data_IF_311950391729
#
_entry.id   IF_311950391729
#
_cell.length_a   1.000
_cell.length_b   1.000
_cell.length_c   1.000
_cell.angle_alpha   90.00
_cell.angle_beta   90.00
_cell.angle_gamma   90.00
#
_symmetry.space_group_name_H-M   'P 1'
#
loop_
_entity.id
_entity.type
_entity.pdbx_description
1 polymer ?
#
# COMPACT_ATOMS: atom_id res chain seq x y z
N UNK A 1 17.58 14.77 -6.31
CA UNK A 1 17.30 13.07 -6.07
C UNK A 1 16.90 13.18 -4.47
N UNK A 2 18.33 12.94 -3.66
CA UNK A 2 17.63 12.86 -2.34
C UNK A 2 16.69 13.75 -1.82
N UNK A 3 16.85 15.02 -2.36
CA UNK A 3 15.78 16.06 -1.76
C UNK A 3 14.49 15.82 -1.84
N UNK A 4 13.72 15.29 -3.15
CA UNK A 4 12.93 15.11 -3.79
C UNK A 4 12.13 13.93 -3.10
N UNK A 5 12.69 13.11 -3.33
CA UNK A 5 12.50 11.28 -2.51
C UNK A 5 12.01 11.69 -1.24
N UNK A 6 12.82 12.49 -0.45
CA UNK A 6 12.45 12.66 0.85
C UNK A 6 11.18 13.73 1.07
N UNK A 7 11.18 14.43 0.47
CA UNK A 7 9.78 15.35 0.12
C UNK A 7 8.61 14.25 0.00
N UNK A 8 8.80 13.42 -0.94
CA UNK A 8 7.74 12.36 -1.46
C UNK A 8 7.12 11.43 -0.21
N UNK A 9 8.22 10.97 0.65
CA UNK A 9 8.26 10.20 1.11
C UNK A 9 7.36 10.83 2.42
N UNK A 10 8.04 12.27 3.21
CA UNK A 10 7.39 12.80 3.75
C UNK A 10 6.10 12.82 3.38
N UNK A 11 5.31 13.32 2.62
CA UNK A 11 4.06 13.51 2.09
C UNK A 11 3.37 12.19 2.30
N UNK A 12 4.06 11.13 1.58
CA UNK A 12 3.11 9.70 2.15
C UNK A 12 2.82 9.36 3.94
N UNK A 13 4.14 9.36 4.33
CA UNK A 13 3.57 9.59 5.87
C UNK A 13 2.72 10.32 6.50
N UNK A 14 2.46 11.78 6.26
CA UNK A 14 1.55 12.57 6.38
C UNK A 14 0.35 11.92 5.87
N UNK A 15 0.22 11.51 4.66
CA UNK A 15 -0.90 11.09 4.03
C UNK A 15 -1.33 9.88 4.94
N UNK A 16 -0.70 8.81 5.40
CA UNK A 16 -1.13 7.63 5.82
C UNK A 16 -1.55 7.81 7.19
N UNK A 17 -1.06 8.97 8.16
CA UNK A 17 -1.12 9.21 9.21
C UNK A 17 -2.85 9.98 9.32
N UNK A 18 -2.88 10.89 8.20
CA UNK A 18 -4.34 11.42 8.09
C UNK A 18 -5.56 10.52 8.21
N UNK A 19 -4.90 9.46 7.10
CA UNK A 19 -5.73 8.40 6.94
C UNK A 19 -6.31 7.52 8.00
N UNK A 20 -5.42 6.91 8.85
CA UNK A 20 -5.47 6.47 9.95
C UNK A 20 -6.20 7.46 11.51
N UNK A 21 -5.70 8.36 11.25
CA UNK A 21 -6.39 9.04 12.22
C UNK A 21 -8.20 9.53 11.63
N UNK A 22 -8.51 9.60 10.67
CA UNK A 22 -9.73 9.59 9.87
C UNK A 22 -10.17 8.50 10.33
N UNK A 23 -10.08 7.51 9.80
CA UNK A 23 -10.49 5.87 9.90
C UNK A 23 -10.90 6.15 11.86
N UNK A 24 -9.90 6.44 12.53
CA UNK A 24 -10.69 6.32 13.90
C UNK A 24 -11.63 7.43 14.40
N UNK A 25 -11.50 8.96 13.77
CA UNK A 25 -12.39 9.59 14.37
C UNK A 25 -13.93 9.13 13.52
N UNK A 26 -14.24 8.35 12.07
CA UNK A 26 -15.35 7.78 11.72
C UNK A 26 -15.68 6.76 12.36
N UNK A 27 -14.83 5.33 12.98
CA UNK A 27 -15.74 4.64 14.03
C UNK A 27 -16.16 5.53 15.48
N UNK A 28 -15.16 6.42 15.79
CA UNK A 28 -16.33 6.87 17.33
C UNK A 28 -16.91 7.92 16.98
N UNK A 29 -17.30 8.35 15.54
CA UNK A 29 -18.61 8.92 14.85
C UNK A 29 -19.82 8.44 15.00
N UNK A 30 -19.85 7.03 14.72
CA UNK A 30 -20.41 6.02 14.93
C UNK A 30 -20.90 5.30 16.25
N UNK A 31 -20.31 4.88 16.71
CA UNK A 31 -20.29 4.69 18.43
C UNK A 31 -20.83 5.56 19.31
N UNK A 32 -20.72 7.18 19.03
CA UNK A 32 -21.39 8.18 19.38
C UNK A 32 -22.71 8.40 19.03
N UNK A 33 -23.52 8.37 17.60
CA UNK A 33 -24.33 8.04 17.39
C UNK A 33 -25.18 6.99 17.46
N UNK A 34 -24.86 5.76 17.88
CA UNK A 34 -25.80 4.74 18.69
C UNK A 34 -25.74 5.09 19.84
N UNK A 35 -24.96 5.21 20.70
CA UNK A 35 -25.08 5.77 22.13
C UNK A 35 -26.23 7.36 22.50
N UNK A 36 -26.13 7.74 21.41
CA UNK A 36 -27.08 8.79 21.55
C UNK A 36 -28.73 8.35 21.32
N UNK A 37 -28.63 7.53 20.46
CA UNK A 37 -29.85 6.69 20.32
C UNK A 37 -30.45 6.12 21.47
N UNK A 38 -29.74 5.26 21.99
CA UNK A 38 -29.99 4.09 23.21
C UNK A 38 -30.41 5.31 24.30
N UNK A 39 -29.33 6.46 24.69
CA UNK A 39 -29.82 7.68 25.74
C UNK A 39 -31.12 8.46 25.44
N UNK A 40 -31.24 8.45 23.95
CA UNK A 40 -32.94 9.19 23.57
C UNK A 40 -34.17 8.24 23.66
N UNK A 41 -33.69 7.26 23.29
CA UNK A 41 -34.71 5.65 23.88
C UNK A 41 -34.93 5.59 24.90
N UNK A 42 -34.01 5.94 26.20
CA UNK A 42 -34.59 5.47 28.10
C UNK A 42 -35.02 7.21 27.97
N UNK A 43 -34.63 8.61 27.26
CA UNK A 43 -35.49 9.50 27.77
C UNK A 43 -36.59 9.31 27.35
N UNK A 44 -37.17 8.71 26.02
CA UNK A 44 -39.04 8.80 25.75
C UNK A 44 -39.29 7.41 26.60
N UNK A 45 -38.66 6.62 27.16
CA UNK A 45 -39.39 5.27 28.10
C UNK A 45 -39.43 6.06 29.36
N UNK A 46 -38.31 6.60 29.82
CA UNK A 46 -39.03 7.22 31.43
C UNK A 46 -39.79 8.59 30.74
N UNK A 47 -39.58 9.01 30.14
CA UNK A 47 -41.11 10.19 29.61
C UNK A 47 -42.39 9.42 30.07
N UNK A 48 -42.43 8.39 29.00
CA UNK A 48 -43.26 7.47 28.79
C UNK A 48 -44.30 7.05 30.50
N UNK A 49 -43.28 6.38 31.28
CA UNK A 49 -43.42 6.24 32.96
C UNK A 49 -43.87 6.85 33.34
N UNK A 50 -44.04 8.37 33.00
CA UNK A 50 -44.37 9.14 34.15
C UNK A 50 -45.63 9.55 33.96
N UNK A 51 -46.36 9.68 32.75
CA UNK A 51 -47.33 10.16 32.14
C UNK A 51 -48.57 8.70 32.64
N UNK A 52 -48.40 7.64 32.70
CA UNK A 52 -48.90 6.56 33.18
C UNK A 52 -49.11 6.70 34.31
N UNK A 53 -50.31 7.88 35.08
CA UNK A 53 -50.95 8.09 36.40
C UNK A 53 -51.09 6.54 37.18
N UNK A 54 -50.33 6.37 38.20
CA UNK A 54 -50.92 6.16 39.66
C UNK A 54 -49.51 6.98 40.54
N UNK A 55 -50.35 7.31 41.77
CA UNK A 55 -50.14 8.29 42.42
C UNK A 55 -48.71 7.56 43.22
N UNK A 56 -47.47 8.28 42.61
CA UNK A 56 -46.11 7.65 43.39
C UNK A 56 -45.74 8.71 44.04
N UNK A 57 -45.41 8.76 45.09
CA UNK A 57 -44.76 9.72 46.55
C UNK A 57 -43.92 10.75 45.94
N UNK A 58 -44.43 11.95 46.14
CA UNK A 58 -43.53 13.48 45.71
C UNK A 58 -42.36 13.37 46.08
N UNK A 59 -41.39 12.67 46.37
CA UNK A 59 -39.99 12.43 46.59
C UNK A 59 -39.79 11.37 45.16
N UNK A 60 -40.28 10.63 44.88
CA UNK A 60 -40.35 9.84 43.50
C UNK A 60 -40.37 10.49 42.20
N UNK A 61 -41.39 11.04 42.25
CA UNK A 61 -41.04 12.27 41.23
C UNK A 61 -40.10 13.29 41.21
N UNK A 62 -39.83 13.91 42.31
CA UNK A 62 -38.23 14.76 42.30
C UNK A 62 -37.56 14.03 41.92
N UNK A 63 -37.17 12.64 42.10
CA UNK A 63 -36.12 11.79 41.55
C UNK A 63 -36.12 11.84 40.17
N UNK A 64 -37.37 11.27 39.86
CA UNK A 64 -37.47 11.06 38.04
C UNK A 64 -37.08 11.97 37.95
N UNK A 65 -37.87 13.76 38.05
CA UNK A 65 -37.38 14.88 37.57
C UNK A 65 -35.96 14.81 37.53
N UNK A 66 -34.69 15.04 38.27
CA UNK A 66 -33.48 14.94 38.62
C UNK A 66 -32.69 13.71 37.81
N UNK A 67 -33.48 12.61 37.26
CA UNK A 67 -32.88 11.92 36.44
C UNK A 67 -33.00 12.50 35.07
N UNK A 68 -33.86 12.65 34.89
CA UNK A 68 -34.39 13.74 33.64
C UNK A 68 -33.68 14.67 32.93
N UNK A 69 -33.26 15.66 33.84
CA UNK A 69 -32.34 16.66 33.90
C UNK A 69 -30.77 16.20 33.65
N UNK A 70 -30.40 15.75 34.43
CA UNK A 70 -29.05 14.70 34.41
C UNK A 70 -28.53 13.90 33.09
N UNK A 71 -29.78 13.09 32.48
CA UNK A 71 -29.95 12.54 31.54
C UNK A 71 -29.93 13.36 30.25
N UNK A 72 -30.56 14.74 30.23
CA UNK A 72 -30.44 15.55 29.21
C UNK A 72 -29.20 16.49 29.05
N UNK A 73 -28.70 16.66 30.35
CA UNK A 73 -27.52 17.28 30.32
C UNK A 73 -26.11 16.36 29.34
N UNK A 74 -26.00 14.80 29.65
CA UNK A 74 -25.00 13.99 29.11
C UNK A 74 -25.58 13.90 27.80
N UNK A 75 -26.84 13.61 26.73
CA UNK A 75 -27.37 14.23 25.92
C UNK A 75 -26.27 15.27 25.05
N UNK A 76 -26.72 16.42 25.45
CA UNK A 76 -26.07 17.83 25.21
C UNK A 76 -24.33 17.60 25.19
N UNK A 77 -23.65 16.90 26.28
CA UNK A 77 -22.77 17.05 26.10
C UNK A 77 -21.74 15.97 25.00
N UNK A 78 -22.61 14.66 24.69
CA UNK A 78 -22.58 13.52 24.03
C UNK A 78 -23.08 14.69 22.03
N UNK A 79 -23.77 15.72 22.29
CA UNK A 79 -23.93 15.94 21.11
C UNK A 79 -23.01 17.17 20.41
N UNK A 80 -22.28 17.94 21.51
CA UNK A 80 -20.75 18.39 21.42
C UNK A 80 -20.09 18.18 21.09
N UNK A 81 -19.84 16.81 21.74
CA UNK A 81 -18.32 15.65 21.55
C UNK A 81 -18.80 15.02 19.88
N UNK A 82 -20.11 15.39 19.63
CA UNK A 82 -20.18 14.38 18.10
C UNK A 82 -19.29 15.32 16.88
N UNK A 83 -19.98 16.90 17.40
CA UNK A 83 -19.57 17.80 16.64
C UNK A 83 -18.43 18.35 16.64
N UNK A 84 -17.51 17.97 17.51
CA UNK A 84 -16.16 18.25 17.73
C UNK A 84 -15.28 17.23 16.84
N UNK A 85 -15.78 15.62 16.90
CA UNK A 85 -15.48 14.96 16.14
C UNK A 85 -15.68 15.08 14.66
N UNK A 86 -16.80 15.17 14.68
CA UNK A 86 -17.58 15.58 12.56
C UNK A 86 -16.46 17.05 12.34
N UNK A 87 -16.36 17.63 13.27
CA UNK A 87 -15.39 19.10 12.87
C UNK A 87 -13.89 18.25 12.28
N UNK A 88 -13.54 17.51 13.51
CA UNK A 88 -12.27 17.03 12.99
C UNK A 88 -12.04 16.02 11.85
N UNK A 89 -12.98 15.52 11.48
CA UNK A 89 -13.32 14.34 10.01
C UNK A 89 -13.29 15.71 9.21
N UNK A 90 -13.92 16.61 9.15
CA UNK A 90 -13.99 17.35 7.92
C UNK A 90 -12.28 18.14 7.55
N UNK A 91 -11.98 18.16 9.09
CA UNK A 91 -10.97 19.03 8.94
C UNK A 91 -9.59 18.09 8.38
N UNK A 92 -10.11 17.17 8.64
CA UNK A 92 -9.03 15.70 8.08
C UNK A 92 -9.07 15.64 6.95
N UNK A 93 -10.30 15.16 5.67
CA UNK A 93 -10.61 15.80 4.88
C UNK A 93 -10.13 16.47 3.99
N UNK A 94 -10.18 17.88 4.60
CA UNK A 94 -9.37 18.51 3.82
C UNK A 94 -7.69 18.38 4.04
N UNK A 95 -7.21 18.24 4.85
CA UNK A 95 -5.74 17.54 4.81
C UNK A 95 -5.52 17.02 3.50
N UNK A 96 -6.38 15.36 3.36
CA UNK A 96 -6.59 14.96 2.46
C UNK A 96 -6.16 14.77 0.81
N UNK A 97 -7.25 16.13 0.93
CA UNK A 97 -7.29 16.93 -0.38
C UNK A 97 -5.71 17.45 -0.87
N UNK A 98 -5.20 18.19 0.11
CA UNK A 98 -4.40 18.69 -0.29
C UNK A 98 -2.97 18.13 -0.37
N UNK A 99 -3.17 17.30 0.37
CA UNK A 99 -1.50 16.00 0.36
C UNK A 99 -1.81 15.51 -1.10
N UNK A 100 -3.32 15.21 -1.25
CA UNK A 100 -3.39 13.92 -2.78
C UNK A 100 -3.16 15.37 -3.90
N UNK A 101 -3.47 16.20 -4.01
CA UNK A 101 -2.23 17.57 -4.75
C UNK A 101 -1.40 17.71 -4.97
N UNK A 102 -0.94 18.04 -3.77
CA UNK A 102 0.62 17.98 -3.36
C UNK A 102 1.60 16.57 -4.00
N UNK A 103 1.23 15.64 -3.66
CA UNK A 103 1.28 14.26 -4.36
C UNK A 103 1.45 14.08 -5.55
N UNK A 104 0.01 14.97 -5.82
CA UNK A 104 -0.34 14.78 -7.58
C UNK A 104 0.86 15.43 -8.53
N UNK A 105 1.31 16.57 -7.87
CA UNK A 105 2.06 17.92 -8.17
C UNK A 105 3.28 17.19 -8.51
N UNK A 106 3.90 16.49 -7.43
CA UNK A 106 5.23 16.41 -7.15
C UNK A 106 5.53 14.64 -8.26
N UNK A 107 4.42 14.31 -8.57
CA UNK A 107 3.92 12.52 -9.86
C UNK A 107 3.79 13.58 -11.13
N UNK A 108 3.59 14.59 -11.18
CA UNK A 108 3.50 15.21 -12.04
C UNK A 108 5.00 15.95 -12.63
N UNK A 109 5.59 16.46 -11.57
CA UNK A 109 6.66 17.04 -11.69
C UNK A 109 8.24 15.78 -12.32
N UNK A 110 7.94 14.65 -11.42
CA UNK A 110 8.61 13.39 -11.77
C UNK A 110 8.06 13.02 -13.30
N UNK A 111 6.93 12.88 -13.40
CA UNK A 111 6.66 12.26 -14.61
C UNK A 111 7.28 13.32 -15.83
N UNK A 112 7.25 14.62 -15.60
CA UNK A 112 7.90 15.25 -16.91
C UNK A 112 9.54 15.73 -16.62
N UNK A 113 9.90 14.97 -15.46
CA UNK A 113 11.68 14.77 -14.99
C UNK A 113 11.71 13.30 -15.35
N UNK A 114 11.01 12.05 -15.31
CA UNK A 114 11.66 11.04 -14.88
C UNK A 114 10.65 9.62 -15.17
N UNK A 115 9.62 10.10 -16.19
CA UNK A 115 8.56 9.41 -16.91
C UNK A 115 7.98 9.13 -16.16
N UNK A 116 6.53 8.21 -16.41
CA UNK A 116 5.56 7.60 -15.69
C UNK A 116 6.14 6.23 -15.06
N UNK A 117 5.41 5.71 -13.66
CA UNK A 117 5.74 4.58 -13.19
C UNK A 117 5.30 3.28 -14.29
N UNK A 118 6.13 2.27 -13.87
CA UNK A 118 4.96 1.22 -14.01
C UNK A 118 4.13 0.42 -14.32
N UNK A 119 3.72 1.03 -13.06
CA UNK A 119 2.38 0.29 -12.55
C UNK A 119 1.38 0.96 -13.83
N UNK A 120 1.74 2.85 -14.26
CA UNK A 120 1.04 3.35 -15.04
C UNK A 120 1.57 2.94 -16.95
N UNK A 121 2.85 2.20 -16.91
CA UNK A 121 3.24 1.84 -18.26
C UNK A 121 3.46 0.71 -18.56
N UNK A 122 2.19 -0.40 -17.60
CA UNK A 122 2.13 -1.72 -17.59
C UNK A 122 0.97 -1.99 -18.66
N UNK A 123 0.23 -0.62 -18.58
CA UNK A 123 -0.88 -0.74 -19.72
C UNK A 123 -0.48 -0.60 -21.34
N UNK A 124 0.39 -0.12 -21.57
CA UNK A 124 0.98 0.00 -22.83
C UNK A 124 1.86 -1.23 -23.01
N UNK A 125 2.38 -1.57 -22.15
CA UNK A 125 3.07 -3.11 -22.07
C UNK A 125 2.50 -3.99 -22.58
N UNK A 126 1.19 -4.32 -21.97
CA UNK A 126 0.25 -5.09 -21.93
C UNK A 126 -0.63 -4.73 -23.76
N UNK A 127 -0.07 -3.45 -24.24
CA UNK A 127 -0.88 -3.48 -25.60
C UNK A 127 0.43 -4.20 -27.01
N UNK A 128 1.31 -4.59 -26.38
CA UNK A 128 2.75 -4.98 -27.39
C UNK A 128 2.57 -6.19 -27.34
N UNK A 129 3.20 -6.54 -28.62
CA UNK A 129 3.40 -8.51 -28.63
C UNK A 129 4.35 -8.69 -28.09
N UNK A 130 3.88 -9.89 -27.18
CA UNK A 130 4.65 -10.83 -26.03
C UNK A 130 5.80 -10.16 -25.81
N UNK A 131 6.79 -10.84 -27.41
CA UNK A 131 8.02 -10.73 -27.37
C UNK A 131 9.19 -9.05 -27.36
N UNK A 132 8.08 -8.21 -27.24
CA UNK A 132 8.34 -6.68 -27.21
C UNK A 132 8.15 -6.85 -25.25
N UNK A 133 7.61 -6.78 -25.16
CA UNK A 133 6.70 -7.26 -23.52
C UNK A 133 8.11 -7.58 -22.67
N UNK A 134 8.28 -8.77 -23.44
CA UNK A 134 9.64 -9.36 -22.61
C UNK A 134 10.94 -8.19 -22.75
N UNK A 135 11.41 -7.73 -24.58
CA UNK A 135 12.27 -7.31 -24.05
C UNK A 135 12.54 -5.88 -23.21
N UNK A 136 11.33 -5.06 -23.26
CA UNK A 136 11.39 -4.13 -22.49
C UNK A 136 11.14 -4.25 -21.10
N UNK A 137 10.62 -5.06 -20.70
CA UNK A 137 10.62 -5.65 -19.20
C UNK A 137 11.68 -6.04 -18.72
N UNK A 138 12.92 -6.74 -19.50
CA UNK A 138 13.99 -7.73 -18.80
C UNK A 138 14.73 -6.14 -18.88
N UNK A 139 14.99 -5.49 -19.84
CA UNK A 139 15.84 -4.19 -20.23
C UNK A 139 15.83 -2.96 -19.14
N UNK A 140 13.91 -2.38 -18.53
CA UNK A 140 14.07 -2.37 -17.64
C UNK A 140 14.24 -2.92 -16.56
N UNK A 141 14.44 -4.05 -15.99
CA UNK A 141 14.86 -4.91 -14.76
C UNK A 141 16.51 -5.00 -14.79
N UNK A 142 17.43 -4.72 -15.71
CA UNK A 142 18.94 -4.62 -15.74
C UNK A 142 18.97 -3.60 -14.84
N UNK A 143 18.37 -2.04 -15.94
CA UNK A 143 18.57 -1.21 -14.81
C UNK A 143 17.97 -1.09 -13.68
N UNK A 144 17.26 -1.58 -13.03
CA UNK A 144 16.87 -1.60 -11.85
C UNK A 144 17.85 -2.90 -11.06
N UNK A 145 18.04 -3.75 -11.62
CA UNK A 145 19.06 -4.30 -10.79
C UNK A 145 20.33 -3.50 -10.87
N UNK A 146 20.97 -2.66 -12.06
CA UNK A 146 22.17 -1.97 -11.61
C UNK A 146 21.95 -0.55 -10.29
N UNK A 147 20.75 -0.20 -10.33
CA UNK A 147 20.60 0.50 -9.32
C UNK A 147 20.78 -0.26 -7.55
N UNK A 148 20.05 -1.37 -7.63
CA UNK A 148 20.10 -2.08 -6.17
C UNK A 148 20.99 -2.42 -6.41
N UNK A 149 22.28 -3.05 -7.10
CA UNK A 149 23.52 -3.48 -7.21
C UNK A 149 24.49 -2.40 -6.16
N UNK A 150 24.10 -1.14 -6.39
CA UNK A 150 25.07 0.24 -6.25
C UNK A 150 24.56 0.45 -4.91
N UNK A 151 22.90 0.17 -4.06
CA UNK A 151 22.82 0.01 -2.79
C UNK A 151 23.30 -1.36 -2.19
N UNK A 152 23.17 -2.01 -2.64
CA UNK A 152 23.74 -3.73 -2.04
C UNK A 152 25.02 -3.58 -1.74
N UNK A 153 25.78 -2.68 -2.61
CA UNK A 153 27.72 -2.33 -2.57
C UNK A 153 27.78 -1.09 -1.47
N UNK A 154 27.05 -0.58 -0.65
CA UNK A 154 27.20 0.62 -0.18
C UNK A 154 27.39 0.27 1.40
N UNK A 155 28.14 1.03 1.74
CA UNK A 155 28.30 1.16 3.14
C UNK A 155 28.13 2.30 4.05
N UNK A 156 27.08 1.52 4.82
CA UNK A 156 26.79 0.65 4.97
C UNK A 156 25.72 0.17 4.16
N UNK A 157 25.17 -1.11 3.61
CA UNK A 157 24.56 -1.87 3.10
C UNK A 157 23.10 -1.18 2.78
N UNK A 158 22.47 -0.99 1.65
CA UNK A 158 20.95 0.12 1.44
C UNK A 158 20.62 -1.82 0.98
N UNK A 159 19.02 -1.41 1.64
CA UNK A 159 18.14 -2.59 0.99
C UNK A 159 16.96 -1.44 0.55
N UNK A 160 16.72 -1.50 -0.73
CA UNK A 160 15.20 -1.17 -0.82
C UNK A 160 13.98 -1.46 -0.43
N UNK A 161 13.93 -2.97 0.14
CA UNK A 161 12.68 -3.31 0.53
C UNK A 161 11.36 -3.08 -0.33
N UNK A 162 11.25 -2.19 -1.12
CA UNK A 162 9.96 -1.94 -1.72
C UNK A 162 9.56 -2.52 -3.22
N UNK A 163 10.70 -2.97 -4.07
CA UNK A 163 10.82 -3.00 -5.18
C UNK A 163 9.73 -3.44 -6.19
N UNK A 164 8.33 -2.84 -6.91
CA UNK A 164 7.70 -2.76 -7.31
C UNK A 164 6.96 -2.17 -8.77
N UNK A 165 6.08 -1.86 -9.11
CA UNK A 165 5.89 -1.17 -10.42
C UNK A 165 5.93 0.28 -10.12
N UNK A 166 5.46 0.27 -9.17
CA UNK A 166 4.72 1.98 -8.52
C UNK A 166 5.96 2.68 -7.86
N UNK A 167 7.31 1.74 -7.95
CA UNK A 167 8.24 2.15 -7.07
C UNK A 167 9.24 2.48 -8.45
N UNK A 168 9.36 2.19 -10.33
CA UNK A 168 9.99 2.20 -10.40
C UNK A 168 9.41 2.99 -11.90
N UNK A 169 10.07 4.45 -12.35
CA UNK A 169 9.32 5.40 -12.89
C UNK A 169 10.23 4.73 -14.32
N UNK A 170 9.71 5.01 -15.56
CA UNK A 170 10.14 4.48 -16.42
C UNK A 170 10.09 5.60 -17.81
N UNK A 171 11.44 6.39 -18.26
CA UNK A 171 11.36 7.97 -19.23
C UNK A 171 11.58 7.10 -20.66
N UNK A 172 10.42 7.38 -21.11
CA UNK A 172 10.15 6.94 -22.78
C UNK A 172 10.68 7.77 -23.71
N UNK A 173 11.59 8.66 -23.42
CA UNK A 173 12.37 9.80 -24.37
C UNK A 173 13.95 8.93 -24.34
N UNK A 174 14.16 8.76 -23.33
CA UNK A 174 15.81 8.20 -23.39
C UNK A 174 15.69 6.73 -22.96
N UNK A 175 14.69 5.89 -22.83
CA UNK A 175 14.67 4.58 -22.45
C UNK A 175 15.26 4.53 -20.82
N UNK A 176 15.01 4.90 -20.25
CA UNK A 176 15.91 4.87 -18.17
C UNK A 176 14.76 4.99 -17.53
N UNK A 177 15.01 3.90 -17.12
CA UNK A 177 13.99 3.46 -15.43
C UNK A 177 15.03 4.25 -14.54
N UNK A 178 14.19 4.64 -13.46
CA UNK A 178 14.42 5.08 -12.39
C UNK A 178 13.87 3.99 -11.06
N UNK A 179 14.75 3.78 -9.80
CA UNK A 179 14.12 3.70 -8.90
C UNK A 179 13.75 4.51 -7.48
N UNK A 180 12.74 4.35 -7.11
CA UNK A 180 12.43 5.57 -6.17
C UNK A 180 12.14 4.96 -4.84
N UNK A 181 12.51 5.44 -3.92
CA UNK A 181 12.94 5.23 -2.58
C UNK A 181 11.06 4.48 -2.02
N UNK A 182 11.17 3.79 -0.89
CA UNK A 182 10.09 3.88 -0.45
C UNK A 182 8.60 4.52 -0.44
N UNK A 183 8.17 4.75 -1.55
CA UNK A 183 6.93 5.87 -2.21
C UNK A 183 5.99 5.17 -2.49
N UNK A 184 5.80 3.80 -3.03
CA UNK A 184 4.62 3.47 -3.69
C UNK A 184 3.93 2.86 -2.18
N UNK A 185 2.31 2.40 -2.79
CA UNK A 185 1.60 1.49 -1.76
C UNK A 185 2.05 0.62 -1.80
N UNK A 186 2.59 -0.13 -0.07
CA UNK A 186 3.11 -1.10 0.25
C UNK A 186 2.50 -2.45 -0.29
N UNK A 187 2.60 -3.34 -0.66
CA UNK A 187 1.93 -4.25 -1.79
C UNK A 187 2.11 -5.76 -1.01
N UNK A 188 1.53 -6.00 -0.39
CA UNK A 188 2.31 -7.66 -0.31
C UNK A 188 2.69 -8.57 -1.20
N UNK A 189 2.47 -8.83 -2.68
CA UNK A 189 2.06 -9.19 -3.64
C UNK A 189 3.79 -9.32 -4.19
N UNK A 190 4.48 -8.11 -3.62
CA UNK A 190 5.57 -8.19 -4.22
C UNK A 190 6.93 -8.38 -2.92
N UNK A 191 6.25 -8.66 -1.50
CA UNK A 191 7.46 -8.86 -0.50
C UNK A 191 7.47 -10.07 -0.36
N UNK A 192 9.04 -10.30 -0.04
CA UNK A 192 9.81 -11.27 0.04
C UNK A 192 9.38 -11.98 1.32
N UNK A 193 8.98 -13.41 1.52
CA UNK A 193 8.44 -13.90 2.87
C UNK A 193 9.03 -13.83 4.02
N UNK A 194 10.69 -13.50 4.32
CA UNK A 194 11.10 -12.96 5.37
C UNK A 194 11.35 -11.51 5.90
N UNK A 195 10.61 -10.61 4.65
CA UNK A 195 9.84 -9.13 4.96
C UNK A 195 8.81 -9.38 6.27
N UNK A 196 7.80 -10.60 5.96
CA UNK A 196 7.11 -10.45 7.15
C UNK A 196 7.38 -10.45 8.39
N UNK A 197 8.12 -11.13 8.88
CA UNK A 197 9.10 -11.20 9.91
C UNK A 197 10.07 -9.72 10.07
N UNK A 198 9.85 -9.08 9.29
CA UNK A 198 11.17 -7.49 9.99
C UNK A 198 12.23 -8.15 9.18
N UNK A 199 12.71 -8.83 8.70
CA UNK A 199 13.94 -9.07 8.25
C UNK A 199 14.48 -8.92 6.64
N UNK A 200 13.97 -7.84 6.41
CA UNK A 200 14.50 -7.46 5.00
C UNK A 200 16.24 -7.71 4.78
N UNK A 201 16.68 -8.22 3.81
CA UNK A 201 17.69 -8.93 3.05
C UNK A 201 18.06 -8.24 1.46
N UNK A 202 19.15 -7.83 0.85
CA UNK A 202 19.46 -7.71 -0.35
C UNK A 202 18.61 -8.65 -1.04
N UNK A 203 18.22 -9.67 -0.96
CA UNK A 203 17.70 -11.12 -1.45
C UNK A 203 15.92 -10.73 -1.43
N UNK A 204 15.53 -9.74 -0.37
CA UNK A 204 14.16 -9.79 -0.50
C UNK A 204 14.06 -8.76 -1.63
N UNK A 205 15.41 -7.55 -2.28
CA UNK A 205 15.06 -6.73 -3.41
C UNK A 205 15.01 -7.49 -4.64
N UNK A 206 15.82 -8.96 -4.55
CA UNK A 206 15.88 -9.61 -6.15
C UNK A 206 14.67 -10.67 -5.71
N UNK A 207 13.98 -10.93 -4.93
CA UNK A 207 12.55 -11.52 -4.63
C UNK A 207 11.67 -10.72 -5.02
N UNK A 208 11.87 -9.42 -4.93
CA UNK A 208 10.61 -8.32 -5.24
C UNK A 208 11.18 -7.62 -7.35
N UNK A 209 11.94 -8.06 -7.75
CA UNK A 209 12.63 -7.51 -8.90
C UNK A 209 11.61 -8.92 -9.73
N UNK A 210 11.62 -10.28 -9.52
CA UNK A 210 11.32 -11.68 -9.85
C UNK A 210 9.62 -11.50 -9.81
N UNK A 211 8.94 -10.62 -8.75
CA UNK A 211 6.98 -10.57 -8.74
C UNK A 211 7.29 -9.36 -9.28
N UNK A 212 7.37 -8.39 -9.46
CA UNK A 212 7.76 -7.08 -10.45
C UNK A 212 7.93 -7.67 -11.83
N UNK A 213 8.36 -8.32 -12.31
CA UNK A 213 8.63 -9.04 -13.91
C UNK A 213 7.50 -9.77 -14.34
N UNK A 214 6.87 -10.48 -13.20
CA UNK A 214 5.63 -11.52 -13.02
C UNK A 214 4.53 -10.22 -13.45
N UNK A 215 4.49 -8.88 -12.43
CA UNK A 215 3.77 -8.55 -13.14
C UNK A 215 3.76 -7.56 -14.22
N UNK A 216 4.52 -7.09 -15.11
CA UNK A 216 4.80 -6.30 -15.74
C UNK A 216 4.52 -7.28 -17.39
N UNK A 217 5.04 -8.75 -17.01
CA UNK A 217 4.97 -9.38 -18.29
C UNK A 217 3.58 -9.95 -18.86
N UNK A 218 2.65 -10.17 -17.76
CA UNK A 218 0.95 -10.30 -17.49
C UNK A 218 -0.12 -9.20 -17.43
N UNK A 219 0.35 -8.03 -16.52
CA UNK A 219 -0.64 -6.89 -16.28
C UNK A 219 -1.52 -7.23 -15.35
N UNK A 220 -1.06 -8.66 -14.59
CA UNK A 220 -2.13 -8.78 -13.34
C UNK A 220 -1.17 -8.85 -11.76
N UNK A 221 -1.90 -8.97 -10.73
CA UNK A 221 -1.17 -9.56 -9.43
C UNK A 221 -0.22 -10.49 -9.35
N UNK A 222 0.62 -10.30 -8.97
CA UNK A 222 1.90 -11.53 -9.18
C UNK A 222 1.24 -12.77 -8.13
N UNK A 223 0.26 -12.27 -7.35
CA UNK A 223 -0.59 -13.55 -6.38
C UNK A 223 -1.81 -14.35 -6.75
N UNK A 224 -1.75 -14.20 -8.18
CA UNK A 224 -2.47 -14.75 -8.96
C UNK A 224 -2.53 -15.55 -9.49
N UNK A 225 -0.77 -15.69 -9.66
CA UNK A 225 0.34 -17.39 -10.20
C UNK A 225 0.69 -18.17 -8.78
N UNK A 226 0.50 -17.39 -7.75
CA UNK A 226 0.59 -18.08 -6.41
C UNK A 226 0.09 -19.81 -6.55
N UNK A 227 0.82 -20.83 -6.40
CA UNK A 227 0.62 -21.91 -5.78
C UNK A 227 0.76 -21.73 -4.14
N UNK A 228 -0.19 -22.46 -3.46
CA UNK A 228 0.81 -22.68 -2.07
C UNK A 228 0.72 -24.03 -2.20
N UNK A 229 1.81 -24.87 -1.12
CA UNK A 229 2.10 -25.77 -0.54
C UNK A 229 2.09 -25.60 1.40
N UNK A 230 2.23 -26.61 1.53
CA UNK A 230 2.02 -27.09 2.99
C UNK A 230 2.52 -26.04 3.63
N UNK A 231 3.90 -25.82 3.64
CA UNK A 231 4.61 -24.77 4.71
C UNK A 231 5.02 -23.53 3.48
N UNK A 232 5.01 -23.53 2.34
CA UNK A 232 5.75 -22.44 1.12
C UNK A 232 4.40 -21.83 0.03
N UNK A 233 5.15 -21.38 -0.56
CA UNK A 233 4.53 -20.99 -2.10
C UNK A 233 5.22 -21.25 -3.10
N UNK A 234 4.74 -21.74 -4.31
CA UNK A 234 5.59 -21.05 -5.71
C UNK A 234 4.86 -20.45 -6.85
N UNK A 235 5.83 -19.75 -7.41
CA UNK A 235 4.91 -19.15 -8.72
C UNK A 235 4.53 -19.86 -9.88
N UNK A 236 3.33 -20.33 -10.99
CA UNK A 236 2.97 -21.17 -11.93
C UNK A 236 3.26 -20.33 -13.02
N UNK A 237 3.63 -20.40 -13.81
CA UNK A 237 4.11 -19.38 -15.39
C UNK A 237 3.91 -20.36 -15.98
N UNK A 238 3.47 -21.66 -15.97
CA UNK A 238 2.83 -22.65 -17.16
C UNK A 238 2.15 -22.03 -18.46
N UNK A 239 1.10 -21.21 -18.21
CA UNK A 239 -0.14 -21.26 -18.93
C UNK A 239 0.82 -19.48 -19.87
N UNK A 240 1.47 -19.01 -19.20
CA UNK A 240 2.03 -17.59 -19.57
C UNK A 240 3.24 -17.97 -21.04
N UNK A 241 3.02 -17.41 -21.55
CA UNK A 241 3.51 -17.70 -23.14
C UNK A 241 5.51 -16.93 -23.15
N UNK A 242 6.23 -16.88 -22.08
CA UNK A 242 6.99 -16.83 -21.89
C UNK A 242 8.23 -17.84 -22.40
N UNK A 243 9.52 -17.64 -22.56
CA UNK A 243 10.80 -18.76 -22.91
C UNK A 243 10.91 -19.15 -21.69
N UNK A 244 11.37 -20.42 -21.61
CA UNK A 244 11.42 -21.29 -20.58
C UNK A 244 12.66 -20.70 -19.90
N UNK A 245 14.01 -20.20 -20.20
CA UNK A 245 15.40 -19.75 -20.02
C UNK A 245 14.29 -18.47 -19.31
N UNK A 246 13.47 -17.56 -19.15
CA UNK A 246 12.95 -16.52 -18.31
C UNK A 246 12.21 -17.17 -17.35
N UNK A 247 11.48 -18.11 -17.74
CA UNK A 247 10.60 -18.85 -16.22
C UNK A 247 11.26 -19.12 -15.62
N UNK A 248 12.65 -19.55 -15.56
CA UNK A 248 13.56 -20.40 -14.89
C UNK A 248 14.69 -19.24 -14.30
N UNK A 249 14.19 -18.33 -14.76
CA UNK A 249 15.12 -16.47 -13.57
C UNK A 249 14.17 -16.56 -12.95
N UNK A 250 12.55 -16.10 -13.51
CA UNK A 250 11.97 -15.20 -12.90
C UNK A 250 11.60 -16.51 -11.30
N UNK A 251 11.34 -18.09 -11.26
CA UNK A 251 11.10 -19.14 -10.55
C UNK A 251 12.26 -19.02 -10.00
N UNK A 252 13.95 -18.81 -9.69
CA UNK A 252 14.83 -18.66 -9.17
C UNK A 252 14.90 -17.41 -8.31
N UNK A 253 14.70 -16.45 -9.58
CA UNK A 253 14.58 -15.07 -8.09
C UNK A 253 13.47 -15.17 -7.71
N UNK A 254 12.43 -15.86 -7.53
CA UNK A 254 11.08 -15.87 -6.27
C UNK A 254 11.48 -17.40 -5.58
N UNK A 255 12.28 -17.76 -5.70
CA UNK A 255 12.08 -19.27 -4.47
C UNK A 255 12.24 -18.62 -3.31
N UNK A 256 10.89 -19.03 -2.19
CA UNK A 256 10.63 -18.77 -0.86
C UNK A 256 11.57 -19.28 0.25
N UNK A 257 13.23 -20.21 -0.25
CA UNK A 257 14.30 -19.94 0.62
C UNK A 257 15.42 -19.46 -0.01
N UNK A 258 16.18 -18.39 0.79
CA UNK A 258 16.72 -17.59 0.67
C UNK A 258 18.12 -18.23 0.03
N UNK A 259 18.50 -19.21 -0.10
CA UNK A 259 19.37 -20.48 -0.48
C UNK A 259 19.40 -20.32 -1.30
N UNK A 260 18.28 -20.86 -1.92
CA UNK A 260 17.59 -20.86 -3.16
C UNK A 260 17.57 -20.06 -4.26
N UNK A 261 17.48 -18.60 -3.49
CA UNK A 261 17.34 -17.75 -4.65
C UNK A 261 18.81 -17.33 -5.05
N UNK A 262 18.71 -16.24 -6.12
CA UNK A 262 20.09 -15.85 -6.27
C UNK A 262 20.92 -14.74 -5.27
N UNK A 263 22.00 -15.35 -5.47
CA UNK A 263 22.44 -14.46 -3.89
C UNK A 263 22.95 -13.44 -4.17
N UNK A 264 23.66 -12.68 -5.61
CA UNK A 264 23.46 -11.22 -5.32
C UNK A 264 22.36 -10.85 -6.79
N UNK A 265 21.92 -9.87 -6.55
CA UNK A 265 21.52 -9.03 -7.41
C UNK A 265 22.25 -9.08 -8.85
N UNK A 266 23.40 -9.02 -8.79
CA UNK A 266 24.28 -9.12 -9.57
C UNK A 266 24.37 -10.62 -10.77
N UNK A 267 23.76 -11.61 -10.04
CA UNK A 267 23.71 -12.51 -10.42
C UNK A 267 22.85 -12.79 -10.87
N UNK A 268 21.34 -12.57 -10.54
CA UNK A 268 20.47 -12.17 -11.34
C UNK A 268 20.40 -11.40 -12.53
N UNK A 269 21.27 -9.80 -12.18
CA UNK A 269 21.18 -9.36 -13.61
C UNK A 269 22.15 -9.96 -14.44
N UNK A 270 22.82 -11.11 -14.73
CA UNK A 270 23.76 -11.42 -15.42
C UNK A 270 22.56 -13.06 -15.81
N UNK A 271 22.06 -13.53 -15.08
CA UNK A 271 21.25 -14.19 -15.39
C UNK A 271 19.52 -13.88 -16.61
N UNK A 272 19.09 -12.41 -16.44
CA UNK A 272 18.33 -11.61 -17.51
C UNK A 272 18.63 -11.11 -18.54
N UNK A 273 20.58 -10.70 -18.45
CA UNK A 273 21.38 -10.68 -19.59
C UNK A 273 21.60 -11.40 -20.77
N UNK A 274 21.28 -12.41 -20.49
CA UNK A 274 21.56 -13.95 -21.26
C UNK A 274 20.25 -14.33 -21.86
N UNK A 275 18.88 -13.46 -21.50
CA UNK A 275 17.32 -13.65 -22.10
C UNK A 275 17.94 -12.56 -23.32
N UNK A 276 18.42 -11.62 -22.89
CA UNK A 276 18.36 -10.04 -24.00
C UNK A 276 19.67 -10.90 -25.00
N UNK A 277 20.81 -11.19 -24.63
CA UNK A 277 21.99 -11.67 -25.32
C UNK A 277 21.90 -13.09 -25.47
N UNK A 278 21.79 -13.96 -25.64
CA UNK A 278 22.28 -15.16 -25.55
C UNK A 278 23.51 -15.25 -25.88
N UNK A 279 24.23 -16.31 -25.37
CA UNK A 279 25.60 -16.74 -26.10
C UNK A 279 25.56 -17.77 -27.17
N UNK A 280 26.02 -17.24 -28.65
CA UNK A 280 26.42 -18.02 -29.65
C UNK A 280 27.00 -18.96 -29.23
N UNK A 281 26.19 -19.81 -29.70
CA UNK A 281 26.35 -21.89 -28.99
C UNK A 281 27.24 -22.02 -30.08
#
# INVERSE_FOLDING_TARGET
>A
MTSDAYHLNQINQEFLEVLSRLKQHTSLLDDLADLRQELQQLALSNQSLVVSETVQPQEEQSLIHANLVELTAQVEQLKQEQLQVQTAITSLHSQLQVLERERLIFLNQLDRLYGQTLEQYTQKLQSLPMEQTIDWSVRIMLQTCSILNSLHTADPVVIHGNVQPSCILFRESDKRAFLIGNIGKELKSYKAPEQEYGAPTPQSDVYAVGTTLISLLTGKDPREFQVQHDANYSFNLEEIPLPSSLKDVIHRATQYKLTERYQTVKDLMQALREIIFPKKS
#
